data_IF_085696833883
#
_entry.id   IF_085696833883
#
_cell.length_a   1.000
_cell.length_b   1.000
_cell.length_c   1.000
_cell.angle_alpha   90.00
_cell.angle_beta   90.00
_cell.angle_gamma   90.00
#
_symmetry.space_group_name_H-M   'P 1'
#
loop_
_entity.id
_entity.type
_entity.pdbx_description
1 polymer ?
#
# COMPACT_ATOMS: atom_id res chain seq x y z
N UNK A 1 -31.59 -16.56 -2.63
CA UNK A 1 -30.81 -17.65 -2.69
C UNK A 1 -30.58 -18.34 -3.96
N UNK A 2 -29.68 -17.86 -4.96
CA UNK A 2 -29.80 -18.32 -6.59
C UNK A 2 -30.03 -19.47 -6.77
N UNK A 3 -31.53 -19.54 -8.00
CA UNK A 3 -31.77 -20.94 -8.66
C UNK A 3 -30.69 -20.84 -9.34
N UNK A 4 -30.38 -22.13 -9.92
CA UNK A 4 -29.17 -22.36 -11.25
C UNK A 4 -30.26 -22.34 -12.48
N UNK A 5 -31.40 -22.69 -12.02
CA UNK A 5 -32.27 -22.48 -13.53
C UNK A 5 -33.05 -21.41 -14.08
N UNK A 6 -32.61 -20.08 -13.67
CA UNK A 6 -33.27 -18.82 -13.90
C UNK A 6 -32.43 -17.72 -14.55
N UNK A 7 -32.56 -17.46 -15.72
CA UNK A 7 -31.96 -16.19 -16.33
C UNK A 7 -31.83 -15.07 -14.81
N UNK A 8 -30.47 -14.57 -15.08
CA UNK A 8 -30.32 -13.67 -14.31
C UNK A 8 -30.42 -11.95 -14.66
N UNK A 9 -31.65 -12.02 -13.55
CA UNK A 9 -32.29 -10.24 -13.37
C UNK A 9 -31.16 -9.46 -13.50
N UNK A 10 -30.63 -8.46 -13.65
CA UNK A 10 -29.91 -7.14 -12.81
C UNK A 10 -31.12 -6.69 -12.38
N UNK A 11 -31.00 -6.13 -11.11
CA UNK A 11 -31.66 -5.19 -10.24
C UNK A 11 -31.41 -3.56 -10.64
N UNK A 12 -32.42 -2.67 -10.92
CA UNK A 12 -32.30 -1.83 -10.85
C UNK A 12 -31.59 -0.67 -9.38
N UNK A 13 -31.75 -1.18 -8.74
CA UNK A 13 -31.99 -0.87 -6.93
C UNK A 13 -30.12 -0.51 -7.22
N UNK A 14 -30.19 0.06 -5.83
CA UNK A 14 -28.41 0.65 -5.79
C UNK A 14 -27.57 -0.83 -5.12
N UNK A 15 -28.46 -1.66 -3.87
CA UNK A 15 -28.22 -2.68 -3.46
C UNK A 15 -28.03 -3.76 -4.43
N UNK A 16 -28.83 -3.72 -5.61
CA UNK A 16 -28.95 -4.82 -6.55
C UNK A 16 -27.41 -4.46 -7.74
N UNK A 17 -27.37 -3.33 -8.19
CA UNK A 17 -25.61 -3.04 -8.50
C UNK A 17 -24.76 -3.30 -8.17
N UNK A 18 -24.68 -3.26 -6.60
CA UNK A 18 -23.31 -3.26 -6.43
C UNK A 18 -23.30 -5.07 -5.92
N UNK A 19 -24.54 -5.70 -5.98
CA UNK A 19 -24.57 -7.09 -5.93
C UNK A 19 -23.78 -7.87 -7.08
N UNK A 20 -23.82 -7.07 -7.84
CA UNK A 20 -23.85 -7.68 -9.51
C UNK A 20 -22.65 -7.16 -9.76
N UNK A 21 -22.05 -5.84 -9.09
CA UNK A 21 -20.53 -5.52 -9.51
C UNK A 21 -19.68 -6.84 -8.84
N UNK A 22 -19.89 -7.07 -7.57
CA UNK A 22 -19.07 -7.93 -6.47
C UNK A 22 -19.13 -9.53 -7.28
N UNK A 23 -20.19 -9.58 -7.76
CA UNK A 23 -20.68 -11.02 -8.57
C UNK A 23 -19.49 -10.86 -10.35
N UNK A 24 -19.75 -9.59 -10.36
CA UNK A 24 -18.53 -9.76 -11.49
C UNK A 24 -17.20 -9.70 -11.38
N UNK A 25 -16.37 -9.08 -10.23
CA UNK A 25 -15.62 -8.84 -9.71
C UNK A 25 -14.97 -10.41 -9.09
N UNK A 26 -16.15 -11.00 -8.79
CA UNK A 26 -15.52 -12.70 -8.09
C UNK A 26 -15.44 -13.77 -9.67
N UNK A 27 -16.17 -13.11 -10.47
CA UNK A 27 -16.07 -14.19 -11.73
C UNK A 27 -14.44 -13.25 -12.09
N UNK A 28 -14.33 -12.52 -12.38
CA UNK A 28 -13.33 -12.00 -13.19
C UNK A 28 -11.70 -12.26 -12.28
N UNK A 29 -12.13 -12.24 -10.73
CA UNK A 29 -10.87 -12.93 -10.02
C UNK A 29 -10.43 -14.62 -10.57
N UNK A 30 -11.93 -15.11 -10.40
CA UNK A 30 -11.70 -16.46 -10.79
C UNK A 30 -10.61 -16.93 -11.90
N UNK A 31 -11.23 -16.15 -12.80
CA UNK A 31 -10.49 -16.46 -14.48
C UNK A 31 -9.06 -15.60 -14.68
N UNK A 32 -8.98 -15.10 -13.84
CA UNK A 32 -7.78 -14.44 -14.34
C UNK A 32 -6.39 -15.02 -12.91
N UNK A 33 -6.95 -16.04 -12.66
CA UNK A 33 -6.08 -17.16 -12.30
C UNK A 33 -4.81 -17.70 -12.75
N UNK A 34 -4.38 -17.05 -13.18
CA UNK A 34 -3.04 -18.33 -13.80
C UNK A 34 -2.13 -18.38 -12.94
N UNK A 35 -2.21 -19.37 -12.23
CA UNK A 35 -1.68 -20.47 -11.13
C UNK A 35 -0.23 -19.70 -11.09
N UNK A 36 0.48 -19.47 -12.18
CA UNK A 36 2.15 -19.33 -12.38
C UNK A 36 2.06 -17.74 -12.43
N UNK A 37 1.30 -16.92 -12.90
CA UNK A 37 1.02 -15.59 -12.91
C UNK A 37 0.66 -14.52 -11.61
N UNK A 38 0.54 -14.73 -10.65
CA UNK A 38 0.94 -13.74 -9.87
C UNK A 38 1.89 -12.56 -10.08
N UNK A 39 1.25 -11.35 -10.83
CA UNK A 39 2.24 -10.31 -10.66
C UNK A 39 2.22 -9.74 -9.71
N UNK A 40 3.65 -9.82 -9.53
CA UNK A 40 4.15 -9.29 -8.14
C UNK A 40 3.67 -8.15 -8.05
N UNK A 41 2.73 -7.29 -6.46
CA UNK A 41 1.87 -6.20 -6.54
C UNK A 41 2.65 -5.21 -6.88
N UNK A 42 2.33 -4.62 -8.18
CA UNK A 42 3.20 -2.97 -8.34
C UNK A 42 4.21 -3.34 -8.29
N UNK A 43 4.93 -3.76 -9.68
CA UNK A 43 6.52 -3.66 -9.83
C UNK A 43 6.54 -2.16 -10.13
N UNK A 44 5.80 -1.26 -10.30
CA UNK A 44 5.78 0.14 -10.74
C UNK A 44 6.10 0.76 -9.47
N UNK A 45 5.77 0.09 -7.65
CA UNK A 45 6.21 0.53 -6.86
C UNK A 45 7.75 0.13 -6.17
N UNK A 46 8.58 -0.20 -7.56
CA UNK A 46 9.76 -0.46 -6.95
C UNK A 46 10.79 0.31 -8.05
N UNK A 47 11.53 0.97 -7.50
CA UNK A 47 12.72 2.08 -7.94
C UNK A 47 14.13 1.29 -8.19
N UNK A 48 14.73 1.95 -8.96
CA UNK A 48 16.17 1.87 -9.01
C UNK A 48 16.49 1.97 -8.16
N UNK A 49 17.54 1.25 -7.46
CA UNK A 49 18.83 1.92 -6.53
C UNK A 49 17.94 1.42 -5.01
N UNK A 50 16.60 1.08 -5.03
CA UNK A 50 15.99 0.37 -3.70
C UNK A 50 16.79 -0.90 -2.81
N UNK A 51 17.83 -1.17 -3.87
CA UNK A 51 18.68 -2.92 -3.34
C UNK A 51 19.81 -2.13 -1.93
N UNK A 52 19.87 -0.65 -1.65
CA UNK A 52 20.98 -0.66 -0.72
C UNK A 52 19.95 -0.79 0.62
N UNK A 53 18.93 -0.15 0.63
CA UNK A 53 18.06 -0.01 1.75
C UNK A 53 17.12 -1.60 2.16
N UNK A 54 17.60 -2.31 1.33
CA UNK A 54 16.94 -3.66 1.49
C UNK A 54 17.35 -4.56 3.46
N UNK A 55 18.62 -4.37 2.92
CA UNK A 55 19.32 -5.01 4.90
C UNK A 55 18.76 -4.38 5.96
N UNK A 56 18.95 -2.51 6.39
CA UNK A 56 18.10 -2.13 7.07
C UNK A 56 16.15 -2.06 6.87
N UNK A 57 15.36 -2.38 5.58
CA UNK A 57 14.21 -2.61 5.43
C UNK A 57 14.05 -3.99 6.05
N UNK A 58 14.92 -4.67 6.30
CA UNK A 58 14.51 -6.39 6.87
C UNK A 58 14.62 -6.19 8.83
N UNK A 59 15.60 -5.83 8.73
CA UNK A 59 15.92 -5.72 10.12
C UNK A 59 14.63 -4.80 10.98
N UNK A 60 13.99 -3.80 10.04
CA UNK A 60 13.07 -2.88 10.71
C UNK A 60 11.83 -3.60 10.64
N UNK A 61 11.44 -4.23 9.24
CA UNK A 61 10.18 -4.92 9.41
C UNK A 61 10.24 -5.94 10.32
N UNK A 62 11.36 -6.98 10.54
CA UNK A 62 11.00 -8.00 11.52
C UNK A 62 10.73 -7.60 12.95
N UNK A 63 11.36 -6.10 13.56
CA UNK A 63 10.72 -5.44 14.45
C UNK A 63 9.66 -4.81 14.64
N UNK A 64 9.24 -4.02 13.71
CA UNK A 64 7.91 -4.06 13.61
C UNK A 64 7.11 -5.07 13.78
N UNK A 65 7.14 -6.22 13.07
CA UNK A 65 6.30 -7.53 12.86
C UNK A 65 6.01 -8.51 14.51
N UNK A 66 7.46 -7.72 15.18
CA UNK A 66 7.08 -8.42 16.75
C UNK A 66 6.42 -7.70 17.34
N UNK A 67 6.83 -6.04 17.28
CA UNK A 67 6.18 -5.78 18.11
C UNK A 67 4.69 -5.39 17.97
N UNK A 68 4.27 -5.35 16.75
CA UNK A 68 2.38 -5.40 16.21
C UNK A 68 2.22 -6.60 16.38
N UNK A 69 2.54 -8.06 17.05
CA UNK A 69 2.37 -9.05 17.54
C UNK A 69 2.57 -9.39 19.14
N UNK A 70 3.37 -8.48 19.65
CA UNK A 70 3.09 -8.11 21.04
C UNK A 70 1.94 -7.49 21.47
N UNK A 71 1.75 -6.59 20.85
CA UNK A 71 0.00 -5.50 21.12
C UNK A 71 -1.08 -6.61 20.88
N UNK A 72 -1.09 -7.22 19.58
CA UNK A 72 -2.14 -8.36 19.18
C UNK A 72 -2.10 -8.96 20.47
N UNK A 73 -1.06 -10.04 21.09
CA UNK A 73 -1.50 -10.88 21.99
C UNK A 73 -1.53 -10.52 23.49
N UNK A 74 -1.70 -9.00 23.34
CA UNK A 74 -1.73 -8.05 24.45
C UNK A 74 -3.21 -7.96 24.87
N UNK A 75 -4.19 -7.90 23.60
CA UNK A 75 -5.30 -7.49 23.53
C UNK A 75 -6.27 -8.79 23.06
N UNK A 76 -5.82 -10.09 22.90
CA UNK A 76 -6.12 -11.11 22.74
C UNK A 76 -6.67 -10.92 20.92
N UNK A 77 -6.07 -10.26 20.06
CA UNK A 77 -6.44 -10.32 18.48
C UNK A 77 -5.28 -11.19 18.08
N UNK A 78 -6.16 -11.89 16.95
CA UNK A 78 -5.68 -12.40 16.04
C UNK A 78 -5.07 -12.30 14.70
N UNK A 79 -5.43 -11.22 14.02
CA UNK A 79 -5.73 -10.81 12.58
C UNK A 79 -5.69 -9.45 12.47
N UNK A 80 -4.01 -8.96 11.68
CA UNK A 80 -3.94 -7.88 11.71
C UNK A 80 -4.89 -6.88 10.98
N UNK A 81 -5.68 -6.80 10.31
CA UNK A 81 -6.93 -6.71 9.21
C UNK A 81 -7.33 -5.85 10.63
N UNK A 82 -8.10 -7.04 11.46
CA UNK A 82 -8.91 -6.26 12.93
C UNK A 82 -8.17 -4.96 13.22
N UNK A 83 -7.10 -5.27 13.59
CA UNK A 83 -5.82 -4.89 14.38
C UNK A 83 -5.87 -3.01 13.57
N UNK A 84 -5.58 -3.40 12.37
CA UNK A 84 -5.23 -1.97 11.31
C UNK A 84 -6.51 -1.36 11.24
N UNK A 85 -7.77 -1.96 10.92
CA UNK A 85 -8.74 -0.90 10.47
C UNK A 85 -9.59 -0.22 12.29
N UNK A 86 -9.19 -1.17 12.74
CA UNK A 86 -9.68 -0.58 14.15
C UNK A 86 -11.60 -1.66 14.34
N UNK A 87 -11.35 -2.41 13.29
CA UNK A 87 -12.99 -3.03 12.98
C UNK A 87 -12.70 -4.53 13.49
N UNK A 88 -12.91 -4.60 15.10
CA UNK A 88 -12.74 -5.73 16.00
C UNK A 88 -13.77 -6.45 15.54
N UNK A 89 -13.96 -7.66 15.46
CA UNK A 89 -15.36 -8.54 15.20
C UNK A 89 -15.72 -9.13 16.46
N UNK A 90 -14.74 -9.80 17.29
CA UNK A 90 -15.16 -10.34 19.04
C UNK A 90 -14.01 -9.92 19.25
N UNK A 91 -14.13 -9.49 20.45
CA UNK A 91 -13.51 -9.54 21.65
C UNK A 91 -13.80 -10.78 22.15
N UNK A 92 -12.18 -11.91 22.50
CA UNK A 92 -12.50 -12.92 23.07
C UNK A 92 -12.47 -12.92 24.69
N UNK A 93 -11.93 -11.82 25.31
CA UNK A 93 -11.55 -11.60 27.06
C UNK A 93 -13.06 -10.75 27.43
N UNK A 94 -13.29 -12.35 28.11
CA UNK A 94 -14.71 -11.75 29.24
C UNK A 94 -14.50 -10.42 29.90
N UNK A 95 -13.79 -10.25 30.37
CA UNK A 95 -13.45 -8.69 31.05
C UNK A 95 -13.56 -7.29 30.51
N UNK A 96 -14.03 -7.66 28.88
CA UNK A 96 -14.94 -6.48 28.44
C UNK A 96 -15.59 -6.67 27.94
N UNK A 97 -16.90 -7.81 28.15
CA UNK A 97 -18.60 -7.49 27.61
C UNK A 97 -18.90 -6.42 28.32
N UNK A 98 -18.96 -5.70 29.00
CA UNK A 98 -19.52 -4.28 29.34
C UNK A 98 -19.38 -3.33 28.07
N UNK A 99 -20.12 -2.85 27.21
CA UNK A 99 -20.51 -1.80 26.37
C UNK A 99 -19.33 -0.56 26.55
N UNK A 100 -19.10 -0.14 27.97
CA UNK A 100 -18.50 0.83 28.38
C UNK A 100 -16.52 0.71 28.20
N UNK A 101 -16.56 -0.32 28.47
CA UNK A 101 -14.95 -1.04 28.95
C UNK A 101 -14.29 -1.25 27.29
N UNK A 102 -15.80 -1.62 26.03
CA UNK A 102 -15.70 -1.97 24.93
C UNK A 102 -14.44 -0.46 24.11
N UNK A 103 -15.52 0.54 24.44
CA UNK A 103 -15.28 1.46 23.86
C UNK A 103 -13.33 2.04 24.36
N UNK A 104 -13.63 2.16 25.32
CA UNK A 104 -11.92 3.04 26.02
C UNK A 104 -10.80 1.16 25.76
N UNK A 105 -11.32 0.39 25.68
CA UNK A 105 -10.23 -0.71 24.61
C UNK A 105 -10.02 0.03 23.20
N UNK A 106 -10.76 0.02 22.71
CA UNK A 106 -11.23 0.32 21.54
C UNK A 106 -9.93 1.28 20.93
N UNK A 107 -10.12 2.79 22.26
CA UNK A 107 -9.08 3.59 22.27
C UNK A 107 -7.38 3.68 22.47
N UNK A 108 -7.68 2.64 23.83
CA UNK A 108 -6.38 1.79 23.98
C UNK A 108 -5.78 1.12 22.95
N UNK A 109 -6.34 0.34 22.36
CA UNK A 109 -5.87 -0.53 21.36
C UNK A 109 -5.25 0.99 19.64
N UNK A 110 -6.16 1.67 19.88
CA UNK A 110 -6.24 3.02 18.57
C UNK A 110 -4.68 3.15 18.69
N UNK A 111 -4.74 3.59 20.12
CA UNK A 111 -3.53 4.37 20.73
C UNK A 111 -1.78 3.62 20.33
N UNK A 112 -2.06 2.71 20.98
CA UNK A 112 -1.04 1.67 20.83
C UNK A 112 -0.50 1.28 19.56
N UNK A 113 -1.71 1.69 18.83
CA UNK A 113 -1.08 1.16 17.26
C UNK A 113 -0.24 2.41 16.28
N UNK A 114 -1.19 3.47 17.12
CA UNK A 114 -1.05 5.07 16.78
C UNK A 114 0.46 4.98 17.37
N UNK A 115 0.59 5.18 18.50
CA UNK A 115 2.45 5.09 18.75
C UNK A 115 3.39 4.34 17.95
N UNK A 116 2.74 2.75 17.78
CA UNK A 116 3.65 1.68 16.97
C UNK A 116 3.91 2.60 15.31
N UNK A 117 3.08 3.15 14.87
CA UNK A 117 3.32 3.91 13.71
C UNK A 117 4.00 5.12 13.48
N UNK A 118 3.82 6.03 14.43
CA UNK A 118 4.50 6.77 14.64
C UNK A 118 5.86 6.73 14.93
N UNK A 119 6.18 5.81 15.63
CA UNK A 119 7.61 4.98 15.73
C UNK A 119 8.10 4.99 14.80
N UNK A 120 7.63 4.06 14.44
CA UNK A 120 8.51 3.49 12.15
C UNK A 120 8.43 4.47 11.40
N UNK A 121 7.32 5.78 11.17
CA UNK A 121 7.14 6.64 10.49
C UNK A 121 8.43 7.41 10.70
N UNK A 122 8.74 7.68 11.98
CA UNK A 122 9.76 8.79 12.33
C UNK A 122 11.22 7.86 11.83
N UNK A 123 11.35 6.56 12.17
CA UNK A 123 12.42 6.04 11.78
C UNK A 123 12.86 6.03 10.07
N UNK A 124 11.56 5.97 9.64
CA UNK A 124 12.28 6.00 8.30
C UNK A 124 12.37 7.77 8.19
N UNK A 125 11.64 8.68 8.35
CA UNK A 125 12.11 9.87 8.22
C UNK A 125 13.33 10.01 8.60
N UNK A 126 13.88 9.66 9.91
CA UNK A 126 15.30 10.45 11.06
C UNK A 126 16.50 10.39 9.60
N UNK A 127 17.01 9.68 8.80
CA UNK A 127 17.72 9.72 7.64
C UNK A 127 17.41 10.91 6.85
N UNK A 128 16.56 11.39 6.47
CA UNK A 128 16.17 12.61 5.73
C UNK A 128 16.34 13.90 6.46
N UNK A 129 15.60 13.97 7.76
CA UNK A 129 15.92 14.70 8.90
C UNK A 129 17.29 15.43 8.68
N UNK A 130 18.56 14.87 8.54
CA UNK A 130 20.25 15.11 8.52
C UNK A 130 19.92 16.01 7.09
N UNK A 131 19.34 15.56 6.46
CA UNK A 131 19.71 16.23 5.20
C UNK A 131 19.26 17.66 5.10
N UNK A 132 17.78 17.43 5.46
CA UNK A 132 17.16 18.52 5.31
C UNK A 132 17.27 19.64 6.31
N UNK A 133 18.33 19.87 7.27
CA UNK A 133 19.20 20.47 7.97
C UNK A 133 19.76 21.48 7.36
N UNK A 134 20.53 21.42 6.34
CA UNK A 134 21.16 21.48 5.10
C UNK A 134 20.76 22.61 4.68
N UNK A 135 19.69 22.25 3.87
CA UNK A 135 18.49 23.07 3.47
C UNK A 135 18.08 24.53 4.27
N UNK A 136 18.75 25.86 3.87
CA UNK A 136 18.03 27.34 4.64
C UNK A 136 17.08 27.59 4.57
N UNK A 137 15.83 26.60 3.43
CA UNK A 137 14.69 26.98 3.14
C UNK A 137 13.42 26.21 3.73
N UNK A 138 13.82 25.78 4.74
CA UNK A 138 13.16 24.54 5.66
C UNK A 138 13.32 25.31 7.19
N UNK A 139 11.93 25.46 7.54
CA UNK A 139 11.68 26.01 8.86
C UNK A 139 12.19 24.81 9.95
N UNK A 140 13.36 25.37 10.77
CA UNK A 140 13.91 24.31 11.51
C UNK A 140 12.86 23.30 12.62
N UNK A 141 11.53 23.80 13.16
CA UNK A 141 10.96 23.27 13.40
C UNK A 141 9.31 22.35 12.80
N UNK A 142 10.24 22.45 11.72
CA UNK A 142 9.06 22.11 10.86
C UNK A 142 8.56 20.30 10.95
N UNK A 143 9.94 19.47 10.93
CA UNK A 143 10.33 18.00 11.79
C UNK A 143 9.61 17.81 13.04
N UNK A 144 9.71 18.60 13.58
CA UNK A 144 9.40 18.55 15.21
C UNK A 144 8.02 18.68 15.56
N UNK A 145 7.22 19.30 14.54
CA UNK A 145 5.60 19.68 14.49
C UNK A 145 5.16 18.44 13.50
N UNK A 146 5.56 18.59 12.27
CA UNK A 146 5.23 16.60 11.22
C UNK A 146 5.59 15.79 12.63
N UNK A 147 6.45 15.43 13.26
CA UNK A 147 6.75 14.24 14.09
C UNK A 147 5.83 14.36 15.08
N UNK A 148 5.42 15.16 16.24
CA UNK A 148 4.54 15.05 17.17
C UNK A 148 3.05 15.00 16.48
N UNK A 149 2.74 15.41 15.60
CA UNK A 149 1.39 15.47 14.98
C UNK A 149 1.82 14.11 13.71
N UNK A 150 1.02 13.16 13.58
CA UNK A 150 1.16 12.47 12.71
C UNK A 150 -0.45 11.91 12.61
N UNK A 151 -1.29 13.04 12.00
CA UNK A 151 -2.36 12.94 11.87
C UNK A 151 -1.99 11.99 9.73
N UNK A 152 -3.04 11.77 9.85
CA UNK A 152 -3.16 11.42 8.21
C UNK A 152 -3.05 12.70 6.96
N UNK A 153 -3.73 13.57 7.26
CA UNK A 153 -3.22 14.90 6.49
C UNK A 153 -1.91 15.48 6.82
N UNK A 154 -0.77 15.55 7.76
CA UNK A 154 0.16 15.77 7.91
C UNK A 154 1.32 14.89 6.96
N UNK A 155 0.70 13.56 6.69
CA UNK A 155 1.37 12.69 6.01
C UNK A 155 1.19 13.32 4.78
N UNK A 156 0.20 13.96 3.72
CA UNK A 156 0.29 14.56 2.92
C UNK A 156 0.77 15.51 2.91
N UNK A 157 0.93 16.88 3.63
CA UNK A 157 1.94 17.88 3.72
C UNK A 157 3.45 17.01 3.50
N UNK A 158 3.85 16.02 3.46
CA UNK A 158 4.91 15.60 3.47
C UNK A 158 5.41 14.68 1.87
N UNK A 159 4.80 14.22 1.50
CA UNK A 159 4.30 13.74 0.62
C UNK A 159 4.18 14.94 -0.81
N UNK A 160 3.74 15.73 -0.17
CA UNK A 160 3.92 17.26 -1.70
C UNK A 160 5.62 17.82 -1.25
N UNK A 161 6.10 17.64 0.08
CA UNK A 161 7.56 18.40 0.03
C UNK A 161 8.37 17.74 -0.61
N UNK A 162 8.25 16.48 -1.08
CA UNK A 162 9.24 15.16 -1.26
C UNK A 162 8.66 14.82 -2.74
N UNK A 163 7.74 15.36 -3.24
CA UNK A 163 7.26 15.56 -4.65
C UNK A 163 8.73 16.31 -5.42
N UNK A 164 9.07 17.06 -4.78
CA UNK A 164 10.18 17.92 -5.50
C UNK A 164 12.00 17.56 -5.07
N UNK A 165 12.54 16.64 -4.29
CA UNK A 165 13.45 16.78 -4.14
C UNK A 165 14.26 15.51 -3.72
N UNK A 166 13.82 14.00 -3.67
CA UNK A 166 14.62 13.00 -3.34
C UNK A 166 14.30 11.58 -3.56
N UNK A 167 14.84 10.88 -5.10
CA UNK A 167 15.04 9.88 -5.62
C UNK A 167 15.38 8.82 -4.53
N UNK A 168 15.91 9.30 -2.96
CA UNK A 168 16.41 8.35 -2.29
C UNK A 168 15.32 8.07 -1.62
N UNK A 169 14.19 8.38 -0.89
CA UNK A 169 13.30 8.66 -0.34
C UNK A 169 12.55 7.66 -1.06
N UNK A 170 12.52 7.81 -2.53
CA UNK A 170 11.52 6.48 -2.84
C UNK A 170 12.08 5.12 -3.22
N UNK A 171 13.43 5.12 -3.67
CA UNK A 171 14.18 3.74 -3.15
C UNK A 171 13.85 3.33 -2.21
N UNK A 172 14.17 4.16 -0.68
CA UNK A 172 13.72 3.51 0.72
C UNK A 172 12.10 2.93 0.88
N UNK A 173 11.66 4.09 0.12
CA UNK A 173 10.17 3.21 0.30
C UNK A 173 9.74 1.76 -0.71
N UNK A 174 10.42 2.03 -1.69
CA UNK A 174 10.52 0.93 -2.60
C UNK A 174 11.39 -0.60 -2.03
N UNK A 175 12.13 -0.33 -1.03
CA UNK A 175 12.73 -1.31 0.29
C UNK A 175 11.97 -1.73 1.05
N UNK A 176 11.19 -0.88 1.26
CA UNK A 176 9.62 -1.45 2.34
C UNK A 176 9.37 -1.81 1.82
N UNK A 177 8.70 -1.85 0.88
CA UNK A 177 7.57 -2.53 0.19
C UNK A 177 8.04 -4.10 -0.58
N UNK A 178 9.06 -3.98 -0.95
CA UNK A 178 9.55 -5.10 -1.37
C UNK A 178 9.86 -6.37 -0.50
N UNK A 179 10.22 -5.57 0.53
CA UNK A 179 11.04 -6.88 1.94
C UNK A 179 9.30 -7.34 3.00
N UNK A 180 8.19 -6.07 2.82
CA UNK A 180 6.76 -6.53 3.11
C UNK A 180 6.26 -7.89 1.83
N UNK A 181 6.57 -7.54 0.65
CA UNK A 181 5.56 -8.41 -0.45
C UNK A 181 6.51 -9.53 -0.81
N UNK A 182 8.06 -9.44 -1.02
CA UNK A 182 8.58 -10.67 -1.94
C UNK A 182 9.10 -11.70 -1.14
N UNK A 183 9.35 -11.46 -0.12
CA UNK A 183 8.87 -13.17 0.28
C UNK A 183 7.49 -14.04 0.21
N UNK A 184 7.12 -13.61 -0.57
CA UNK A 184 5.41 -14.34 -1.06
C UNK A 184 6.17 -15.31 -2.25
N UNK A 185 7.02 -14.67 -3.35
CA UNK A 185 7.43 -15.78 -4.48
C UNK A 185 8.96 -16.88 -3.80
N UNK A 186 9.53 -16.82 -2.30
CA UNK A 186 10.56 -18.04 -2.19
C UNK A 186 10.22 -19.46 -1.35
N UNK A 187 9.32 -18.63 -0.77
CA UNK A 187 8.26 -19.97 0.41
C UNK A 187 7.26 -20.39 -0.56
N UNK A 188 7.41 -21.33 -1.03
CA UNK A 188 6.05 -22.20 -1.27
C UNK A 188 6.43 -23.46 -0.44
N UNK A 189 7.09 -23.49 0.34
CA UNK A 189 7.65 -24.79 0.98
C UNK A 189 7.19 -25.09 2.60
N UNK A 190 7.32 -24.22 3.46
CA UNK A 190 7.00 -24.81 4.84
C UNK A 190 6.00 -23.80 5.34
N UNK A 191 4.75 -23.97 5.21
CA UNK A 191 3.63 -23.66 6.44
C UNK A 191 3.49 -24.44 7.82
N UNK A 192 4.60 -23.58 8.91
CA UNK A 192 5.23 -24.24 9.83
C UNK A 192 5.24 -23.23 11.09
N UNK A 193 5.06 -21.43 10.60
CA UNK A 193 4.65 -20.66 11.60
C UNK A 193 3.12 -20.52 11.17
N UNK A 194 2.33 -20.60 12.02
CA UNK A 194 0.91 -20.56 12.76
C UNK A 194 0.78 -18.75 12.99
N UNK A 195 1.80 -18.33 13.09
CA UNK A 195 1.78 -17.06 13.12
C UNK A 195 2.06 -15.71 11.78
N UNK A 196 0.58 -15.79 11.24
CA UNK A 196 0.33 -15.19 9.61
C UNK A 196 1.52 -14.09 9.65
N UNK A 197 1.85 -13.73 8.11
CA UNK A 197 3.23 -12.71 7.74
C UNK A 197 1.76 -11.49 8.42
N UNK A 198 2.23 -10.71 8.16
CA UNK A 198 1.86 -9.33 7.86
C UNK A 198 2.18 -8.51 6.94
N UNK A 199 1.68 -7.41 6.67
CA UNK A 199 1.82 -6.58 6.17
C UNK A 199 1.33 -5.17 5.77
N UNK A 200 1.13 -4.77 7.00
CA UNK A 200 0.83 -3.27 7.18
C UNK A 200 2.29 -2.53 7.17
N UNK A 201 3.45 -3.06 7.10
CA UNK A 201 4.87 -2.36 7.34
C UNK A 201 4.94 -1.38 6.63
N UNK A 202 4.61 -1.78 5.30
CA UNK A 202 5.04 -1.07 3.64
C UNK A 202 3.75 0.25 4.07
N UNK A 203 3.14 0.12 4.18
CA UNK A 203 1.87 1.15 3.90
C UNK A 203 2.02 2.03 5.12
N UNK A 204 2.95 2.15 6.13
CA UNK A 204 3.55 2.95 6.76
C UNK A 204 3.68 4.27 6.12
N UNK A 205 4.13 4.29 4.90
CA UNK A 205 4.77 5.41 3.60
C UNK A 205 3.52 5.26 2.80
N UNK A 206 2.15 5.24 2.89
CA UNK A 206 1.67 5.01 1.74
C UNK A 206 1.24 6.24 0.56
N UNK A 207 1.88 7.66 1.84
CA UNK A 207 1.95 8.75 0.45
C UNK A 207 3.39 8.50 -0.72
N UNK A 208 3.97 8.07 -0.07
CA UNK A 208 5.10 7.84 -0.93
C UNK A 208 5.01 6.65 -1.71
N UNK A 209 4.63 6.07 -1.47
CA UNK A 209 4.54 4.75 -2.39
C UNK A 209 2.86 4.78 -3.30
N UNK A 210 1.81 5.67 -3.16
CA UNK A 210 1.08 6.47 -3.97
C UNK A 210 1.61 7.47 -5.21
N UNK A 211 2.15 8.66 -4.29
CA UNK A 211 3.27 9.17 -5.45
C UNK A 211 4.12 8.42 -6.36
N UNK A 212 4.78 7.12 -5.69
CA UNK A 212 5.52 6.34 -7.15
C UNK A 212 4.66 5.98 -7.97
N UNK A 213 3.58 5.30 -7.49
CA UNK A 213 2.41 4.97 -8.18
C UNK A 213 1.77 5.46 -9.01
N UNK A 214 1.50 7.03 -9.04
CA UNK A 214 1.10 7.63 -9.87
C UNK A 214 2.10 8.62 -11.22
N UNK A 215 3.42 8.53 -10.41
CA UNK A 215 3.95 9.07 -11.26
C UNK A 215 4.37 8.08 -12.34
N UNK A 216 4.39 6.97 -12.31
CA UNK A 216 5.24 5.62 -13.41
C UNK A 216 3.97 5.74 -14.07
N UNK A 217 2.36 5.27 -13.31
CA UNK A 217 1.32 5.65 -13.87
C UNK A 217 1.17 6.31 -15.14
N UNK A 218 0.97 7.73 -14.79
CA UNK A 218 1.38 9.27 -15.72
C UNK A 218 2.58 8.99 -16.88
N UNK A 219 4.02 8.42 -16.68
CA UNK A 219 4.57 8.77 -17.28
C UNK A 219 4.54 6.86 -18.66
N UNK A 220 3.59 6.06 -17.84
CA UNK A 220 3.03 4.93 -19.18
C UNK A 220 2.31 5.92 -20.21
N UNK A 221 1.16 6.14 -19.67
CA UNK A 221 0.02 7.25 -20.00
C UNK A 221 0.87 8.33 -21.55
N UNK A 222 2.12 8.91 -21.37
CA UNK A 222 2.77 10.02 -21.84
C UNK A 222 3.07 8.76 -23.04
N UNK A 223 3.76 7.97 -22.33
CA UNK A 223 4.62 6.80 -23.55
C UNK A 223 4.01 6.59 -24.17
N UNK A 224 2.56 5.82 -23.81
CA UNK A 224 1.59 5.26 -24.65
C UNK A 224 1.38 6.10 -25.67
N UNK A 225 0.45 7.20 -25.11
CA UNK A 225 0.07 8.64 -25.70
C UNK A 225 1.00 8.75 -27.14
N UNK A 226 2.46 8.33 -27.11
CA UNK A 226 3.68 9.13 -27.71
C UNK A 226 3.58 8.16 -28.57
N UNK A 227 3.55 6.73 -28.34
CA UNK A 227 3.82 5.78 -29.08
C UNK A 227 3.01 5.51 -30.28
N UNK A 228 1.43 5.62 -29.72
CA UNK A 228 0.16 6.30 -30.62
C UNK A 228 0.08 7.08 -31.90
N UNK A 229 0.75 8.51 -30.95
CA UNK A 229 1.02 9.35 -31.97
C UNK A 229 1.95 9.23 -32.86
N UNK A 230 3.06 8.59 -32.61
CA UNK A 230 3.94 8.07 -33.55
C UNK A 230 3.64 6.71 -34.63
N UNK A 231 2.76 5.77 -34.19
CA UNK A 231 2.05 4.96 -34.61
C UNK A 231 1.11 5.20 -35.84
N UNK A 232 0.40 6.50 -35.57
CA UNK A 232 -0.72 7.36 -36.22
C UNK A 232 0.32 7.82 -37.93
N UNK A 233 1.28 8.47 -37.38
CA UNK A 233 2.33 9.38 -38.18
C UNK A 233 2.90 8.69 -39.04
N UNK A 234 3.12 7.37 -38.51
CA UNK A 234 3.63 6.40 -39.50
C UNK A 234 2.79 5.79 -40.56
N UNK A 235 1.57 5.49 -40.11
CA UNK A 235 0.49 5.00 -40.98
C UNK A 235 0.13 6.49 -41.94
N UNK A 236 0.03 7.34 -41.48
CA UNK A 236 -0.32 8.52 -42.68
C UNK A 236 0.87 8.76 -43.66
N UNK A 237 1.83 8.34 -43.13
CA UNK A 237 3.11 8.88 -43.95
C UNK A 237 3.28 7.23 -45.34
N UNK A 238 2.98 6.36 -44.72
CA UNK A 238 3.04 4.70 -45.21
C UNK A 238 1.76 5.38 -46.55
N UNK A 239 0.67 6.03 -46.32
CA UNK A 239 -0.69 6.26 -47.26
C UNK A 239 0.03 7.12 -47.71
N UNK A 240 0.31 8.18 -47.57
CA UNK A 240 1.09 8.94 -48.52
C UNK A 240 2.06 8.87 -49.56
N UNK A 241 2.78 7.48 -49.51
CA UNK A 241 3.32 7.00 -49.88
C UNK A 241 3.25 5.88 -51.01
N UNK A 242 1.81 5.46 -50.89
CA UNK A 242 1.12 4.80 -51.78
C UNK A 242 0.27 5.96 -52.97
N UNK A 243 0.07 6.78 -52.73
CA UNK A 243 -0.91 7.78 -53.56
C UNK A 243 0.20 8.55 -54.12
N UNK A 244 1.53 8.56 -54.20
CA UNK A 244 2.27 9.29 -54.95
C UNK A 244 3.32 7.89 -56.12
N UNK A 245 2.55 7.29 -56.05
CA UNK A 245 3.27 6.13 -57.18
C UNK A 245 2.12 5.60 -58.07
N UNK A 246 0.72 5.99 -58.00
CA UNK A 246 -0.35 6.09 -58.83
C UNK A 246 0.28 7.52 -59.72
#
# INVERSE_FOLDING_TARGET
MEKKDKPDHSSTSILGQLYDEVKKFKIDYNQNKDPNKKPFPYRTLIIDGYLSYIADARILKEEYDRELRRIMRHYGLHRESEIISGYIIKFMSKQYAKQGKIFELRNEITNAIRSLRNKYIQIFWQEFYQLSKEDENIEPDFWKKVSRQLSWHNQLVLADYYEKHSIYVEQKASAWFYVTYKEELNNHGNMTDQQGRLYSFAWLIYPVLFHIYDYHRNDDKTSFEIRHKKRNKNRRRRRRKYRRKN
#
